data_IF_590023991458
#
_entry.id   IF_590023991458
#
_cell.length_a   1.000
_cell.length_b   1.000
_cell.length_c   1.000
_cell.angle_alpha   90.00
_cell.angle_beta   90.00
_cell.angle_gamma   90.00
#
_symmetry.space_group_name_H-M   'P 1'
#
loop_
_entity.id
_entity.type
_entity.pdbx_description
1 polymer ?
#
# COMPACT_ATOMS: atom_id res chain seq x y z
N UNK A 1 -23.77 71.14 0.36
CA UNK A 1 -22.94 71.49 -0.99
C UNK A 1 -22.05 70.92 -0.14
N UNK A 2 -21.64 70.00 -1.52
CA UNK A 2 -20.84 69.48 -2.12
C UNK A 2 -21.06 67.94 -2.47
N UNK A 3 -20.62 67.60 -3.29
CA UNK A 3 -20.74 66.23 -3.48
C UNK A 3 -19.22 65.67 -4.20
N UNK A 4 -18.76 64.72 -3.19
CA UNK A 4 -17.54 63.97 -3.95
C UNK A 4 -17.64 62.64 -4.64
N UNK A 5 -17.46 62.38 -5.92
CA UNK A 5 -17.31 61.19 -6.34
C UNK A 5 -16.79 60.30 -5.97
N UNK A 6 -16.64 59.26 -5.97
CA UNK A 6 -15.99 58.34 -5.13
C UNK A 6 -15.47 57.63 -6.96
N UNK A 7 -14.70 57.32 -7.08
CA UNK A 7 -14.84 56.86 -8.95
C UNK A 7 -14.29 55.41 -8.28
N UNK A 8 -14.73 54.38 -9.82
CA UNK A 8 -14.93 53.22 -9.51
C UNK A 8 -13.83 52.53 -10.51
N UNK A 9 -12.63 51.95 -9.31
CA UNK A 9 -11.34 51.00 -9.53
C UNK A 9 -12.14 49.76 -10.43
N UNK A 10 -11.66 49.90 -11.64
CA UNK A 10 -11.76 48.58 -12.35
C UNK A 10 -10.84 47.58 -11.78
N UNK A 11 -11.19 46.40 -11.15
CA UNK A 11 -10.59 45.43 -10.99
C UNK A 11 -10.16 44.65 -12.37
N UNK A 12 -9.72 44.57 -13.51
CA UNK A 12 -9.11 43.52 -14.57
C UNK A 12 -8.59 42.45 -13.56
N UNK A 13 -9.82 41.01 -13.78
CA UNK A 13 -9.27 39.71 -13.75
C UNK A 13 -8.61 39.32 -14.71
N UNK A 14 -6.96 39.17 -14.32
CA UNK A 14 -6.00 38.85 -15.32
C UNK A 14 -6.38 37.29 -15.28
N UNK A 15 -7.44 36.11 -16.38
CA UNK A 15 -7.32 35.28 -16.78
C UNK A 15 -5.77 34.57 -16.93
N UNK A 16 -5.48 34.09 -15.68
CA UNK A 16 -3.73 33.05 -16.50
C UNK A 16 -4.37 31.88 -17.40
N UNK A 17 -4.10 32.23 -18.38
CA UNK A 17 -4.21 31.18 -19.76
C UNK A 17 -3.63 29.95 -19.11
N UNK A 18 -4.07 29.25 -18.87
CA UNK A 18 -3.76 27.86 -18.30
C UNK A 18 -3.11 27.49 -19.88
N UNK A 19 -1.67 26.92 -20.06
CA UNK A 19 -1.55 26.30 -21.24
C UNK A 19 -2.15 24.47 -21.14
N UNK A 20 -2.91 24.25 -22.17
CA UNK A 20 -3.23 22.81 -22.53
C UNK A 20 -1.87 21.95 -21.92
N UNK A 21 -2.22 21.09 -21.16
CA UNK A 21 -1.86 20.01 -20.83
C UNK A 21 -1.44 19.08 -21.77
N UNK A 22 -0.59 18.44 -22.31
CA UNK A 22 -0.46 17.84 -23.65
C UNK A 22 -0.67 16.51 -22.88
N UNK A 23 -2.14 16.18 -23.58
CA UNK A 23 -2.89 14.41 -22.78
C UNK A 23 -1.77 14.03 -24.06
N UNK A 24 -1.14 13.12 -23.24
CA UNK A 24 -0.39 12.32 -23.64
C UNK A 24 -1.66 10.99 -23.85
N UNK A 25 -1.75 11.00 -25.79
CA UNK A 25 -2.55 9.76 -26.18
C UNK A 25 -2.26 9.08 -26.16
N UNK A 26 -2.38 8.24 -25.29
CA UNK A 26 -1.72 6.70 -24.84
C UNK A 26 -2.93 5.76 -25.77
N UNK A 27 -2.37 5.33 -26.94
CA UNK A 27 -3.16 4.66 -27.57
C UNK A 27 -3.89 3.18 -27.04
N UNK A 28 -5.10 3.09 -27.27
CA UNK A 28 -5.90 1.60 -26.60
C UNK A 28 -5.29 0.55 -27.05
N UNK A 29 -5.13 -0.56 -26.08
CA UNK A 29 -4.36 -1.45 -26.01
C UNK A 29 -5.21 -2.17 -27.60
N UNK A 30 -4.58 -2.85 -28.21
CA UNK A 30 -5.07 -3.85 -29.07
C UNK A 30 -5.52 -5.09 -28.39
N UNK A 31 -6.47 -5.81 -28.98
CA UNK A 31 -6.91 -6.80 -28.72
C UNK A 31 -6.05 -8.12 -27.98
N UNK A 32 -4.73 -8.11 -28.40
CA UNK A 32 -3.80 -9.25 -28.53
C UNK A 32 -3.40 -8.72 -26.63
N UNK A 33 -3.04 -7.79 -26.80
CA UNK A 33 -2.04 -6.89 -26.10
C UNK A 33 -3.35 -6.97 -24.14
N UNK A 34 -4.58 -6.72 -24.72
CA UNK A 34 -5.79 -6.91 -23.82
C UNK A 34 -5.93 -8.29 -22.97
N UNK A 35 -5.86 -9.40 -24.16
CA UNK A 35 -6.08 -10.63 -23.33
C UNK A 35 -4.64 -11.18 -23.03
N UNK A 36 -2.84 -10.58 -23.53
CA UNK A 36 -2.02 -11.09 -22.59
C UNK A 36 -2.21 -10.22 -21.32
N UNK A 37 -2.97 -9.38 -21.14
CA UNK A 37 -2.81 -8.56 -19.74
C UNK A 37 -4.13 -9.36 -18.65
N UNK A 38 -5.38 -9.33 -19.69
CA UNK A 38 -6.25 -10.41 -19.07
C UNK A 38 -5.90 -11.72 -18.17
N UNK A 39 -4.65 -12.21 -19.05
CA UNK A 39 -4.24 -13.92 -18.63
C UNK A 39 -3.49 -13.65 -17.98
N UNK A 40 -2.50 -12.25 -17.65
CA UNK A 40 -1.67 -12.18 -16.20
C UNK A 40 -2.29 -11.36 -15.25
N UNK A 41 -3.33 -11.16 -15.27
CA UNK A 41 -3.90 -10.52 -14.29
C UNK A 41 -4.70 -11.50 -13.59
N UNK A 42 -5.32 -12.61 -14.35
CA UNK A 42 -6.02 -13.82 -13.84
C UNK A 42 -4.89 -15.09 -13.49
N UNK A 43 -3.69 -15.36 -13.93
CA UNK A 43 -2.15 -15.74 -13.59
C UNK A 43 -2.31 -14.81 -11.93
N UNK A 44 -2.23 -13.43 -11.69
CA UNK A 44 -1.97 -13.22 -10.44
C UNK A 44 -2.88 -13.39 -9.29
N UNK A 45 -4.12 -13.11 -10.21
CA UNK A 45 -5.13 -13.92 -8.41
C UNK A 45 -5.28 -15.15 -8.45
N UNK A 46 -4.90 -16.15 -9.33
CA UNK A 46 -4.95 -17.56 -9.70
C UNK A 46 -3.41 -18.37 -9.15
N UNK A 47 -3.41 -19.87 -8.80
CA UNK A 47 -2.26 -19.82 -8.73
C UNK A 47 -1.04 -20.06 -8.00
N UNK A 48 -0.25 -20.60 -8.25
CA UNK A 48 1.02 -20.71 -7.05
C UNK A 48 1.81 -20.11 -7.34
N UNK A 49 1.98 -19.05 -8.71
CA UNK A 49 2.78 -18.03 -9.21
C UNK A 49 3.71 -17.22 -8.29
N UNK A 50 4.81 -17.53 -7.78
CA UNK A 50 5.62 -16.70 -7.29
C UNK A 50 7.00 -15.77 -8.21
N UNK A 51 7.19 -15.16 -7.12
CA UNK A 51 8.55 -14.21 -7.24
C UNK A 51 9.22 -15.57 -8.72
N UNK A 52 9.26 -14.47 -10.00
CA UNK A 52 9.81 -15.21 -10.99
C UNK A 52 11.87 -15.30 -10.92
N UNK A 53 12.21 -14.37 -9.70
CA UNK A 53 14.13 -14.38 -9.01
C UNK A 53 13.99 -15.70 -8.48
N UNK A 54 13.23 -16.99 -8.49
CA UNK A 54 13.72 -18.74 -8.63
C UNK A 54 13.87 -18.69 -6.60
N UNK A 55 14.37 -17.74 -6.26
CA UNK A 55 14.89 -18.21 -4.55
C UNK A 55 13.97 -18.80 -3.86
N UNK A 56 12.60 -18.47 -4.10
CA UNK A 56 11.32 -19.23 -2.64
C UNK A 56 10.40 -19.90 -4.25
N UNK A 57 10.61 -21.23 -4.83
CA UNK A 57 9.90 -22.22 -5.12
C UNK A 57 8.86 -22.33 -4.49
N UNK A 58 7.53 -22.10 -4.12
CA UNK A 58 6.90 -22.60 -3.73
C UNK A 58 6.27 -24.14 -3.75
N UNK A 59 7.47 -24.86 -3.85
CA UNK A 59 7.18 -26.58 -3.82
C UNK A 59 6.05 -27.07 -2.24
N UNK A 60 6.36 -26.53 -1.36
CA UNK A 60 5.59 -26.82 -0.53
C UNK A 60 3.69 -26.75 -0.66
N UNK A 61 3.57 -25.45 -1.29
CA UNK A 61 2.13 -24.79 -1.89
C UNK A 61 1.56 -25.48 -2.52
N UNK A 62 2.63 -25.83 -3.68
CA UNK A 62 2.06 -26.89 -4.83
C UNK A 62 1.82 -27.87 -4.80
N UNK A 63 2.85 -28.47 -3.82
CA UNK A 63 2.19 -30.07 -3.40
C UNK A 63 1.30 -29.89 -2.39
N UNK A 64 1.05 -28.88 -1.63
CA UNK A 64 0.04 -28.68 -0.39
C UNK A 64 -1.12 -28.69 -0.73
N UNK A 65 -1.53 -27.16 -2.28
CA UNK A 65 -2.81 -27.44 -3.02
C UNK A 65 -3.32 -28.77 -3.80
N UNK A 66 -2.09 -28.82 -4.46
CA UNK A 66 -2.57 -30.86 -4.90
C UNK A 66 -3.43 -31.55 -4.24
N UNK A 67 -2.51 -31.78 -2.98
CA UNK A 67 -3.01 -33.05 -2.44
C UNK A 67 -4.21 -32.69 -1.12
N UNK A 68 -4.84 -31.09 -1.41
CA UNK A 68 -6.05 -31.04 -0.46
C UNK A 68 -7.41 -29.89 -1.54
N UNK A 69 -7.73 -31.02 -1.93
CA UNK A 69 -8.74 -30.23 -2.82
C UNK A 69 -9.51 -29.39 -1.81
N UNK A 70 -10.35 -29.46 -0.76
CA UNK A 70 -11.03 -28.33 0.36
C UNK A 70 -10.33 -26.96 -0.20
N UNK A 71 -9.50 -26.38 -0.67
CA UNK A 71 -8.52 -25.19 -0.38
C UNK A 71 -8.29 -25.21 -2.26
N UNK A 72 -8.47 -25.92 -3.18
CA UNK A 72 -7.82 -25.67 -4.37
C UNK A 72 -9.00 -24.42 -4.88
N UNK A 73 -10.07 -24.17 -4.22
CA UNK A 73 -10.89 -23.36 -4.74
C UNK A 73 -9.98 -21.72 -4.31
N UNK A 74 -9.57 -21.34 -3.07
CA UNK A 74 -8.70 -20.42 -2.81
C UNK A 74 -7.52 -19.90 -3.67
N UNK A 75 -7.40 -21.27 -4.40
CA UNK A 75 -6.07 -20.80 -5.27
C UNK A 75 -6.51 -20.14 -6.70
N UNK A 76 -7.76 -20.43 -7.08
CA UNK A 76 -8.82 -20.05 -8.19
C UNK A 76 -9.18 -18.42 -8.44
N UNK A 77 -8.78 -17.55 -9.48
CA UNK A 77 -9.13 -16.50 -9.30
C UNK A 77 -11.14 -16.45 -9.46
N UNK A 78 -11.68 -15.80 -8.90
CA UNK A 78 -12.90 -16.24 -8.97
C UNK A 78 -13.85 -14.97 -9.88
N UNK A 79 -14.56 -14.94 -10.02
CA UNK A 79 -15.91 -13.86 -11.29
C UNK A 79 -16.56 -13.28 -10.01
N UNK A 80 -17.31 -12.26 -9.76
CA UNK A 80 -17.28 -11.29 -8.59
C UNK A 80 -18.93 -11.50 -9.17
N UNK A 81 -19.91 -12.16 -8.86
CA UNK A 81 -21.54 -12.21 -9.43
C UNK A 81 -21.91 -10.69 -8.10
N UNK A 82 -21.95 -9.69 -8.66
CA UNK A 82 -23.08 -8.38 -7.97
C UNK A 82 -24.16 -8.35 -8.68
N UNK A 83 -25.75 -8.64 -7.58
CA UNK A 83 -26.84 -7.82 -8.01
C UNK A 83 -26.80 -6.91 -8.74
N UNK A 84 -27.96 -6.84 -9.41
CA UNK A 84 -28.15 -5.12 -10.48
C UNK A 84 -29.08 -4.21 -9.27
N UNK A 85 -29.46 -4.63 -8.44
CA UNK A 85 -30.29 -3.90 -7.12
C UNK A 85 -29.96 -2.68 -6.69
N UNK A 86 -29.87 -1.79 -7.29
CA UNK A 86 -29.75 -0.24 -6.66
C UNK A 86 -30.17 0.00 -5.48
N UNK A 87 -31.54 -0.57 -4.77
CA UNK A 87 -31.75 -0.62 -3.43
C UNK A 87 -30.92 -1.19 -2.39
N UNK A 88 -29.63 -2.07 -2.67
CA UNK A 88 -28.74 -2.63 -2.20
C UNK A 88 -27.30 -1.90 -1.64
N UNK A 89 -27.23 -1.17 -2.19
CA UNK A 89 -25.82 0.20 -2.01
C UNK A 89 -26.35 0.47 -0.47
N UNK A 90 -26.45 1.14 0.17
CA UNK A 90 -26.92 1.12 1.44
C UNK A 90 -27.32 0.21 3.04
N UNK A 91 -27.61 -0.94 2.22
CA UNK A 91 -27.94 -1.85 2.46
C UNK A 91 -26.08 -2.90 2.93
N UNK A 92 -25.79 -2.70 1.66
CA UNK A 92 -24.45 -2.82 1.75
C UNK A 92 -22.95 -2.01 3.09
N UNK A 93 -23.43 -1.03 2.72
CA UNK A 93 -22.43 -0.38 3.72
C UNK A 93 -23.29 -0.57 5.20
N UNK A 94 -24.37 -0.69 5.45
CA UNK A 94 -24.51 -0.89 6.98
C UNK A 94 -23.93 -1.88 7.34
N UNK A 95 -24.30 -3.27 6.23
CA UNK A 95 -23.83 -4.72 6.27
C UNK A 95 -22.14 -4.48 7.11
N UNK A 96 -21.44 -3.73 6.40
CA UNK A 96 -20.16 -4.07 6.45
C UNK A 96 -20.18 -2.95 7.85
N UNK A 97 -20.80 -1.63 8.08
CA UNK A 97 -20.52 -1.18 9.02
C UNK A 97 -20.89 -1.84 10.57
N UNK A 98 -22.05 -2.55 10.48
CA UNK A 98 -22.83 -3.78 11.62
C UNK A 98 -21.87 -4.50 11.81
N UNK A 99 -20.48 -5.53 10.99
CA UNK A 99 -19.82 -6.32 10.85
C UNK A 99 -18.49 -6.04 11.78
N UNK A 100 -18.42 -4.31 11.51
CA UNK A 100 -17.21 -3.60 12.05
C UNK A 100 -17.40 -3.35 13.89
N UNK A 101 -18.82 -3.00 13.84
CA UNK A 101 -18.86 -2.47 15.13
C UNK A 101 -19.43 -4.00 15.93
N UNK A 102 -19.74 -4.41 15.72
CA UNK A 102 -20.17 -5.65 16.39
C UNK A 102 -18.86 -7.05 16.62
N UNK A 103 -17.88 -6.40 16.31
CA UNK A 103 -16.54 -6.82 16.48
C UNK A 103 -16.49 -8.08 17.71
N UNK A 104 -16.92 -8.74 18.46
CA UNK A 104 -17.07 -9.59 19.68
C UNK A 104 -16.79 -11.14 19.43
N UNK A 105 -17.32 -11.17 18.01
CA UNK A 105 -17.37 -12.81 17.82
C UNK A 105 -16.91 -12.75 15.95
N UNK A 106 -15.52 -12.90 16.05
CA UNK A 106 -14.72 -13.05 15.02
C UNK A 106 -15.32 -14.22 14.32
N UNK A 107 -15.59 -15.77 15.17
CA UNK A 107 -16.30 -16.65 14.44
C UNK A 107 -17.80 -16.78 14.28
N UNK A 108 -18.21 -14.92 13.45
CA UNK A 108 -19.48 -15.36 12.83
C UNK A 108 -19.12 -14.57 11.69
N UNK A 109 -18.40 -13.69 11.79
CA UNK A 109 -18.04 -13.20 10.29
C UNK A 109 -18.59 -13.57 8.94
N UNK A 110 -19.64 -14.41 8.95
CA UNK A 110 -20.13 -14.73 7.94
C UNK A 110 -19.80 -13.54 6.78
N UNK A 111 -19.40 -14.24 5.39
CA UNK A 111 -19.97 -13.04 3.87
C UNK A 111 -20.81 -12.19 4.08
N UNK A 112 -21.23 -11.29 3.67
CA UNK A 112 -22.06 -10.69 3.79
C UNK A 112 -23.07 -10.52 2.52
N UNK A 113 -21.51 -10.90 1.78
CA UNK A 113 -22.54 -11.02 0.05
C UNK A 113 -23.13 -11.88 -0.42
N UNK A 114 -22.90 -13.00 0.44
CA UNK A 114 -23.63 -14.40 -0.33
C UNK A 114 -22.48 -14.84 -1.34
N UNK A 115 -21.42 -14.31 -1.45
CA UNK A 115 -20.11 -15.10 -2.24
C UNK A 115 -19.50 -15.70 -1.97
N UNK A 116 -18.96 -15.67 -0.65
CA UNK A 116 -18.51 -16.75 0.19
C UNK A 116 -19.10 -17.15 1.30
N UNK A 117 -20.20 -18.14 1.07
CA UNK A 117 -21.18 -18.66 1.71
C UNK A 117 -19.94 -19.89 2.26
N UNK A 118 -19.97 -19.69 3.50
CA UNK A 118 -18.91 -20.82 4.18
C UNK A 118 -17.37 -20.06 4.39
N UNK A 119 -17.40 -18.96 4.22
CA UNK A 119 -16.00 -18.77 4.28
C UNK A 119 -15.22 -18.43 5.56
N UNK A 120 -14.49 -19.16 5.89
CA UNK A 120 -13.66 -18.64 7.38
C UNK A 120 -12.77 -18.03 7.30
N UNK A 121 -12.43 -16.77 7.29
CA UNK A 121 -11.29 -15.89 6.98
C UNK A 121 -10.41 -16.01 8.29
N UNK A 122 -10.49 -16.43 9.29
CA UNK A 122 -9.52 -16.83 10.06
C UNK A 122 -8.68 -18.08 9.87
N UNK A 123 -9.69 -19.20 9.37
CA UNK A 123 -8.75 -20.37 8.78
C UNK A 123 -8.15 -20.06 7.68
N UNK A 124 -8.73 -18.72 6.79
CA UNK A 124 -7.80 -18.55 5.66
C UNK A 124 -6.54 -17.93 5.86
N UNK A 125 -6.62 -16.54 7.00
CA UNK A 125 -5.57 -16.37 7.44
C UNK A 125 -4.39 -17.22 8.45
N UNK A 126 -5.04 -18.06 9.22
CA UNK A 126 -4.04 -19.22 9.97
C UNK A 126 -3.42 -19.83 8.87
N UNK A 127 -4.06 -20.28 7.75
CA UNK A 127 -3.49 -21.22 6.34
C UNK A 127 -2.52 -20.27 5.82
N UNK A 128 -2.67 -18.67 4.96
CA UNK A 128 -1.20 -18.28 5.34
C UNK A 128 -0.51 -18.07 5.49
N UNK A 129 -0.35 -17.80 7.35
CA UNK A 129 0.53 -17.99 8.08
C UNK A 129 1.26 -19.36 8.40
N UNK A 130 0.99 -20.41 7.89
CA UNK A 130 1.12 -21.54 8.13
C UNK A 130 1.86 -21.77 6.87
N UNK A 131 1.81 -21.44 5.64
CA UNK A 131 1.90 -21.69 4.27
C UNK A 131 3.33 -20.75 3.88
N UNK A 132 3.46 -19.61 5.04
CA UNK A 132 4.24 -18.34 4.39
C UNK A 132 5.28 -18.21 6.11
N UNK A 133 4.96 -18.17 6.78
CA UNK A 133 6.14 -18.56 8.12
C UNK A 133 6.56 -19.84 8.40
N UNK A 134 7.54 -20.23 7.33
CA UNK A 134 8.01 -21.54 7.81
C UNK A 134 9.51 -21.24 7.92
N UNK A 135 10.57 -22.32 8.25
CA UNK A 135 11.55 -22.39 8.35
C UNK A 135 12.25 -21.99 6.91
N UNK A 136 11.65 -22.26 5.83
CA UNK A 136 11.93 -22.51 4.32
C UNK A 136 12.21 -20.36 4.06
N UNK A 137 11.24 -19.79 4.50
CA UNK A 137 11.32 -18.09 4.27
C UNK A 137 12.05 -17.64 5.25
N UNK A 138 11.89 -17.79 6.64
CA UNK A 138 12.91 -17.62 7.37
C UNK A 138 14.42 -17.38 7.41
N UNK A 139 14.92 -18.47 6.15
CA UNK A 139 16.25 -18.88 6.01
C UNK A 139 16.49 -17.66 4.98
N UNK A 140 15.50 -17.25 4.35
CA UNK A 140 15.67 -16.23 2.61
C UNK A 140 15.94 -14.66 3.53
N UNK A 141 15.46 -14.77 5.19
CA UNK A 141 16.23 -13.16 5.66
C UNK A 141 17.58 -13.04 5.52
N UNK A 142 17.65 -11.27 5.13
CA UNK A 142 18.83 -10.89 5.34
C UNK A 142 19.28 -11.00 6.81
N UNK A 143 20.27 -11.41 6.80
CA UNK A 143 20.87 -11.75 8.82
C UNK A 143 22.61 -11.48 8.52
N UNK A 144 23.03 -10.85 9.62
CA UNK A 144 24.17 -10.81 9.70
C UNK A 144 24.72 -10.86 11.28
N UNK A 145 26.42 -11.59 10.66
CA UNK A 145 27.16 -12.17 11.83
C UNK A 145 27.15 -11.68 12.82
N UNK A 146 26.91 -10.39 13.18
CA UNK A 146 26.85 -9.41 14.59
C UNK A 146 25.54 -9.42 14.72
N UNK A 147 24.79 -9.93 15.46
CA UNK A 147 23.54 -9.56 15.74
C UNK A 147 22.76 -8.51 17.00
N UNK A 148 23.92 -8.25 17.59
CA UNK A 148 23.68 -6.87 18.45
C UNK A 148 23.71 -5.02 17.94
N UNK A 149 24.08 -5.18 16.37
CA UNK A 149 24.10 -4.32 15.94
C UNK A 149 22.52 -4.31 15.12
N UNK A 150 22.41 -5.39 14.44
CA UNK A 150 21.14 -5.43 13.48
C UNK A 150 20.14 -5.30 14.50
N UNK A 151 20.04 -5.96 15.83
CA UNK A 151 18.98 -5.72 16.64
C UNK A 151 18.41 -4.45 16.74
N UNK A 152 19.35 -3.37 16.74
CA UNK A 152 18.95 -2.00 16.79
C UNK A 152 18.30 -1.33 15.68
N UNK A 153 18.64 -1.85 14.10
CA UNK A 153 18.67 -1.48 13.20
C UNK A 153 16.75 -2.10 12.75
N UNK A 154 16.13 -2.94 13.84
CA UNK A 154 14.79 -3.49 13.09
C UNK A 154 13.55 -3.12 14.38
N UNK A 155 12.70 -2.84 14.47
CA UNK A 155 11.99 -2.72 15.10
C UNK A 155 11.21 -4.14 15.37
N UNK A 156 11.44 -5.41 14.94
CA UNK A 156 10.99 -6.67 16.08
C UNK A 156 12.06 -7.33 14.89
N UNK A 157 12.53 -8.10 15.94
CA UNK A 157 13.56 -8.98 15.36
C UNK A 157 13.62 -10.59 14.67
N UNK A 158 12.52 -10.66 14.77
CA UNK A 158 11.82 -11.79 13.67
C UNK A 158 11.18 -11.39 12.30
N UNK A 159 11.14 -10.10 12.01
CA UNK A 159 10.53 -9.02 10.68
C UNK A 159 11.57 -8.83 10.14
N UNK A 160 11.74 -9.54 9.16
CA UNK A 160 12.99 -8.91 8.32
C UNK A 160 12.84 -8.84 7.11
N UNK A 161 13.41 -8.01 6.03
CA UNK A 161 13.35 -8.02 4.80
C UNK A 161 13.99 -9.42 4.27
N UNK A 162 13.54 -9.92 3.25
CA UNK A 162 14.19 -11.38 2.31
C UNK A 162 15.18 -10.44 1.39
N UNK A 163 16.69 -11.42 0.86
CA UNK A 163 17.32 -10.95 0.49
C UNK A 163 17.51 -10.71 -0.88
N UNK A 164 16.19 -11.39 -1.64
CA UNK A 164 16.01 -10.55 -2.55
C UNK A 164 15.05 -9.70 -3.57
N UNK A 165 14.44 -9.37 -2.31
CA UNK A 165 13.94 -8.12 -2.69
C UNK A 165 14.29 -6.80 -1.50
N UNK A 166 15.08 -6.67 -0.98
CA UNK A 166 15.64 -6.08 0.20
C UNK A 166 15.95 -4.55 -0.75
N UNK A 167 15.84 -3.61 -0.11
CA UNK A 167 16.14 -2.24 -0.53
C UNK A 167 17.69 -2.10 -0.26
N UNK A 168 18.18 -1.84 -1.37
CA UNK A 168 19.62 -1.72 -1.12
C UNK A 168 19.89 -0.05 -1.48
N UNK A 169 20.59 0.48 -0.38
CA UNK A 169 20.63 1.62 0.16
C UNK A 169 21.60 2.77 -1.05
N UNK A 170 22.43 1.97 -1.41
CA UNK A 170 23.05 2.71 -2.49
C UNK A 170 22.97 1.16 -4.14
N UNK A 171 22.20 2.60 -5.19
CA UNK A 171 21.78 1.56 -6.20
C UNK A 171 22.79 0.53 -6.95
N UNK A 172 23.72 0.95 -6.77
CA UNK A 172 24.95 0.36 -7.27
C UNK A 172 25.57 -0.67 -6.81
N UNK A 173 25.08 -0.57 -5.50
CA UNK A 173 25.94 -1.75 -4.41
C UNK A 173 25.17 -2.31 -4.10
N UNK A 174 25.04 -3.53 -5.00
CA UNK A 174 23.90 -5.26 -4.22
C UNK A 174 24.51 -5.85 -3.09
N UNK A 175 25.62 -5.57 -2.73
CA UNK A 175 26.27 -5.69 -1.08
C UNK A 175 25.56 -5.35 -0.12
N UNK A 176 24.81 -6.43 0.57
CA UNK A 176 24.16 -5.80 1.62
C UNK A 176 25.38 -6.05 2.74
N UNK A 177 25.12 -4.99 3.50
CA UNK A 177 26.22 -5.27 4.63
C UNK A 177 25.79 -4.35 5.65
N UNK A 178 25.65 -4.07 7.18
CA UNK A 178 25.08 -3.69 8.31
C UNK A 178 25.53 -2.24 8.40
N UNK A 179 25.97 -1.51 7.26
CA UNK A 179 26.09 0.10 7.45
C UNK A 179 25.11 0.45 6.29
N UNK A 180 24.82 -0.26 5.04
CA UNK A 180 24.25 -0.34 3.97
C UNK A 180 22.49 -0.59 4.10
N UNK A 181 22.49 -1.32 5.10
CA UNK A 181 21.18 -2.19 6.10
C UNK A 181 19.96 -0.59 6.00
N UNK A 182 19.25 -1.62 5.77
CA UNK A 182 17.47 -0.96 6.25
C UNK A 182 16.19 -1.80 6.31
N UNK A 183 15.47 -2.29 7.16
CA UNK A 183 14.34 -2.75 6.76
C UNK A 183 13.27 -2.34 6.29
N UNK A 184 13.35 -2.18 4.81
CA UNK A 184 12.42 -2.21 3.64
C UNK A 184 12.75 -3.14 2.49
N UNK A 185 11.72 -3.87 2.02
CA UNK A 185 11.32 -4.82 0.99
C UNK A 185 10.71 -4.03 -0.64
N UNK A 186 11.15 -4.34 -1.67
CA UNK A 186 10.29 -4.38 -2.60
C UNK A 186 9.05 -4.68 -2.90
N UNK A 187 8.10 -4.15 -3.32
CA UNK A 187 6.96 -5.02 -3.85
C UNK A 187 6.39 -4.56 -5.28
N UNK A 188 6.75 -5.57 -6.15
CA UNK A 188 6.54 -5.62 -7.61
C UNK A 188 5.32 -5.65 -8.26
N UNK A 189 4.89 -4.76 -9.40
CA UNK A 189 3.50 -4.70 -9.68
C UNK A 189 2.91 -5.77 -10.55
N UNK A 190 2.10 -6.10 -9.90
CA UNK A 190 1.06 -7.71 -10.55
C UNK A 190 1.01 -7.56 -11.80
N UNK A 191 1.01 -6.47 -12.68
CA UNK A 191 1.02 -6.06 -14.34
C UNK A 191 2.44 -6.20 -15.14
N UNK A 192 3.45 -5.68 -14.09
CA UNK A 192 4.42 -5.41 -14.48
C UNK A 192 5.66 -5.86 -13.47
N UNK A 193 6.55 -7.61 -13.63
CA UNK A 193 6.95 -8.01 -12.53
C UNK A 193 8.36 -7.32 -12.67
N UNK A 194 9.10 -6.28 -13.61
CA UNK A 194 10.21 -6.09 -13.74
C UNK A 194 9.71 -4.85 -13.06
N UNK A 195 9.10 -4.20 -12.52
CA UNK A 195 8.45 -2.81 -12.11
C UNK A 195 8.06 -2.99 -10.39
N UNK A 196 9.37 -2.25 -9.74
CA UNK A 196 8.81 -2.21 -8.46
C UNK A 196 7.75 -0.82 -8.06
N UNK A 197 6.97 -1.26 -7.34
CA UNK A 197 5.81 0.06 -7.53
C UNK A 197 6.02 0.68 -5.75
N UNK A 198 6.21 -0.39 -5.22
CA UNK A 198 6.51 0.02 -3.45
C UNK A 198 7.50 -0.42 -2.78
N UNK A 199 7.89 0.25 -1.61
CA UNK A 199 8.34 -0.05 -0.53
C UNK A 199 8.01 -0.38 0.55
N UNK A 200 7.40 -1.60 1.25
CA UNK A 200 7.25 -1.92 2.78
C UNK A 200 8.61 -1.86 3.49
N UNK A 201 8.31 -0.72 4.47
CA UNK A 201 8.99 -0.50 5.33
C UNK A 201 8.69 -0.34 6.58
N UNK A 202 9.51 -0.70 7.76
CA UNK A 202 9.19 -0.26 8.91
C UNK A 202 9.18 1.78 9.55
N UNK A 203 8.68 2.17 10.25
CA UNK A 203 8.62 3.59 10.52
C UNK A 203 10.56 3.67 10.88
N UNK A 204 10.83 4.81 10.51
CA UNK A 204 12.73 4.67 11.16
C UNK A 204 12.87 5.10 12.18
N UNK A 205 13.45 4.33 13.20
CA UNK A 205 13.61 4.53 14.43
C UNK A 205 15.38 5.73 14.31
N UNK A 206 15.67 6.28 15.87
CA UNK A 206 16.59 7.01 16.28
C UNK A 206 17.69 6.43 15.52
N UNK A 207 18.65 5.54 15.35
CA UNK A 207 19.67 4.41 14.21
C UNK A 207 19.27 4.45 12.81
N UNK A 208 18.36 4.33 12.45
CA UNK A 208 17.52 4.12 11.06
C UNK A 208 17.06 5.57 10.25
N UNK A 209 17.05 6.90 10.77
CA UNK A 209 16.35 7.83 10.12
C UNK A 209 17.09 8.27 9.13
N UNK A 210 18.52 8.42 9.21
CA UNK A 210 19.72 8.97 8.32
C UNK A 210 19.19 7.90 7.22
N UNK A 211 19.26 6.29 7.04
CA UNK A 211 19.03 5.35 6.09
C UNK A 211 17.87 5.73 5.50
N UNK A 212 17.06 5.97 6.39
CA UNK A 212 15.18 6.42 5.44
C UNK A 212 15.51 7.11 4.48
N UNK A 213 15.81 8.56 4.71
CA UNK A 213 15.91 9.39 4.25
C UNK A 213 16.59 9.26 3.25
N UNK A 214 18.04 8.60 3.22
CA UNK A 214 19.08 7.98 2.10
C UNK A 214 18.18 7.32 0.68
N UNK A 215 17.62 6.64 1.30
CA UNK A 215 16.54 5.73 0.33
C UNK A 215 15.65 6.91 0.07
N UNK A 216 14.84 7.53 0.45
CA UNK A 216 13.92 8.36 0.07
C UNK A 216 14.40 8.97 -1.30
N UNK A 217 15.71 9.96 -0.96
CA UNK A 217 16.76 10.53 -2.29
C UNK A 217 17.08 9.81 -3.03
N UNK A 218 17.86 8.40 -2.28
CA UNK A 218 18.51 8.14 -3.90
C UNK A 218 17.12 7.01 -4.72
N UNK A 219 16.38 6.86 -4.29
CA UNK A 219 14.79 6.17 -5.11
C UNK A 219 14.26 7.26 -5.45
N UNK A 220 14.12 9.03 -5.22
CA UNK A 220 13.56 10.00 -5.93
C UNK A 220 11.85 9.72 -5.43
N UNK A 221 11.69 9.42 -4.24
CA UNK A 221 10.29 9.19 -3.66
C UNK A 221 9.65 10.64 -3.40
N UNK A 222 8.53 10.10 -4.52
CA UNK A 222 7.63 11.37 -4.27
C UNK A 222 6.18 11.28 -3.60
N UNK A 223 6.18 9.68 -3.02
CA UNK A 223 4.79 9.94 -1.90
C UNK A 223 5.40 8.61 -0.94
N UNK A 224 4.89 9.21 0.26
CA UNK A 224 5.20 8.35 1.25
C UNK A 224 3.50 8.14 1.81
N UNK A 225 3.27 7.34 2.48
CA UNK A 225 2.13 6.80 3.10
C UNK A 225 2.37 6.39 4.34
N UNK A 226 1.86 6.64 5.56
CA UNK A 226 2.37 6.55 6.91
C UNK A 226 0.89 6.08 7.84
N UNK A 227 1.16 4.57 8.44
CA UNK A 227 -0.32 4.40 8.82
C UNK A 227 -0.13 4.22 10.16
N UNK A 228 0.44 5.25 10.77
CA UNK A 228 0.64 5.33 12.41
C UNK A 228 0.37 6.58 13.11
N UNK A 229 0.04 6.82 14.41
CA UNK A 229 0.28 8.16 14.86
C UNK A 229 1.49 8.24 15.90
N UNK A 230 1.69 9.03 15.01
CA UNK A 230 3.45 8.71 15.86
C UNK A 230 3.30 10.11 17.49
N UNK A 231 1.98 10.38 17.72
CA UNK A 231 2.11 11.26 18.68
C UNK A 231 1.88 10.31 19.80
N UNK A 232 1.59 9.24 19.70
CA UNK A 232 2.27 8.49 20.89
C UNK A 232 3.38 7.89 21.03
N UNK A 233 4.19 8.54 21.87
CA UNK A 233 5.45 8.03 22.59
C UNK A 233 5.95 7.09 22.93
N UNK A 234 6.31 5.98 21.53
CA UNK A 234 7.33 5.36 21.57
C UNK A 234 8.51 5.39 21.46
N UNK A 235 9.23 4.68 22.85
CA UNK A 235 10.73 5.02 23.16
C UNK A 235 11.74 5.22 21.62
N UNK A 236 11.58 4.35 20.66
CA UNK A 236 12.26 3.83 19.61
C UNK A 236 12.32 4.98 18.65
N UNK A 237 10.93 5.82 18.35
CA UNK A 237 10.45 6.70 16.90
C UNK A 237 11.33 7.91 17.45
N UNK A 238 12.00 8.37 16.70
CA UNK A 238 12.51 9.95 16.88
C UNK A 238 11.00 10.80 16.49
N UNK A 239 10.67 11.84 17.73
CA UNK A 239 9.63 12.58 17.82
C UNK A 239 9.84 13.52 16.45
N UNK A 240 10.69 13.06 15.75
CA UNK A 240 10.11 14.32 14.89
C UNK A 240 11.47 13.99 13.32
N UNK A 241 10.84 12.78 12.77
CA UNK A 241 12.09 12.47 11.73
C UNK A 241 11.72 13.47 10.48
N UNK A 242 10.92 14.41 10.47
CA UNK A 242 10.65 15.00 9.23
C UNK A 242 9.94 16.40 9.68
N UNK A 243 10.14 17.71 9.33
CA UNK A 243 9.10 18.85 9.53
C UNK A 243 7.79 18.98 10.32
N UNK A 244 7.27 19.61 10.98
CA UNK A 244 5.91 19.50 11.97
C UNK A 244 5.31 20.58 11.28
N UNK A 245 5.45 21.88 10.81
CA UNK A 245 5.20 23.17 10.74
C UNK A 245 5.87 23.75 9.56
N UNK A 246 4.87 24.26 8.54
CA UNK A 246 5.17 25.02 7.60
C UNK A 246 6.01 25.96 7.66
N UNK A 247 7.23 25.83 7.05
CA UNK A 247 8.69 26.45 7.03
C UNK A 247 9.48 26.05 7.58
N UNK A 248 9.69 25.10 8.35
CA UNK A 248 10.39 23.73 8.89
C UNK A 248 11.26 23.47 8.27
N UNK A 249 12.71 23.65 8.98
CA UNK A 249 14.00 22.40 8.19
C UNK A 249 13.92 21.50 9.11
N UNK A 250 14.43 20.60 8.55
CA UNK A 250 15.14 19.29 9.33
C UNK A 250 16.61 18.89 7.81
N UNK A 251 17.58 18.90 8.71
CA UNK A 251 18.94 18.42 7.50
C UNK A 251 19.09 17.15 8.41
N UNK A 252 19.21 16.43 7.74
CA UNK A 252 19.44 14.82 7.84
C UNK A 252 21.16 14.71 7.12
N UNK A 253 21.57 14.07 7.84
CA UNK A 253 23.14 13.78 7.26
C UNK A 253 23.20 12.06 6.95
N UNK A 254 23.16 12.55 5.44
CA UNK A 254 23.34 11.33 4.19
C UNK A 254 24.30 10.39 3.98
N UNK A 255 25.48 11.28 4.34
CA UNK A 255 26.77 10.73 4.44
C UNK A 255 27.76 11.55 4.74
N UNK A 256 28.77 11.55 5.03
CA UNK A 256 29.81 12.26 5.75
C UNK A 256 30.01 14.00 4.72
N UNK A 257 29.80 14.10 3.26
CA UNK A 257 29.70 15.52 2.51
C UNK A 257 28.39 15.35 2.19
N UNK A 258 27.29 15.33 2.82
CA UNK A 258 26.67 15.49 2.12
C UNK A 258 24.99 15.25 2.81
N UNK A 259 24.49 16.72 3.50
CA UNK A 259 23.16 16.48 4.06
C UNK A 259 21.55 17.16 3.45
N UNK A 260 20.95 16.42 3.30
CA UNK A 260 19.52 16.27 2.77
C UNK A 260 18.90 17.66 3.74
N UNK A 261 18.69 18.64 2.75
CA UNK A 261 17.66 20.09 3.09
C UNK A 261 16.07 19.10 2.92
N UNK A 262 15.20 18.96 4.39
CA UNK A 262 13.70 18.77 3.91
C UNK A 262 13.06 20.00 4.35
N UNK A 263 12.27 21.01 3.85
CA UNK A 263 11.74 21.76 4.28
C UNK A 263 9.65 21.35 4.24
N UNK A 264 9.49 21.49 5.04
CA UNK A 264 7.35 21.50 4.71
C UNK A 264 6.77 22.41 4.34
N UNK A 265 6.33 22.52 3.01
CA UNK A 265 6.45 23.96 2.20
C UNK A 265 4.55 24.09 1.76
N UNK A 266 4.03 22.73 2.46
CA UNK A 266 2.73 22.64 2.53
C UNK A 266 2.04 21.53 3.56
N UNK A 267 0.42 21.90 3.83
CA UNK A 267 0.06 20.82 5.31
C UNK A 267 -1.30 21.04 4.92
N UNK A 268 -2.20 19.88 4.90
CA UNK A 268 -3.70 20.21 5.10
C UNK A 268 -4.40 19.01 4.98
N UNK A 269 -5.78 19.04 5.65
CA UNK A 269 -6.19 18.18 6.37
C UNK A 269 -6.72 17.05 4.87
N UNK A 270 -7.04 16.36 4.34
CA UNK A 270 -7.57 15.20 3.13
C UNK A 270 -8.95 14.75 3.47
N UNK A 271 -8.60 13.88 4.69
CA UNK A 271 -9.97 13.39 5.60
C UNK A 271 -9.58 13.95 7.31
N UNK A 272 -10.90 14.91 7.43
CA UNK A 272 -10.73 15.49 8.70
C UNK A 272 -10.57 14.60 10.17
N UNK A 273 -9.66 15.09 10.94
CA UNK A 273 -9.31 13.69 12.09
C UNK A 273 -9.07 12.30 11.61
N UNK A 274 -8.78 12.10 10.37
CA UNK A 274 -8.51 10.73 10.01
C UNK A 274 -6.92 10.79 9.10
N UNK A 275 -6.61 11.85 7.86
CA UNK A 275 -5.54 12.09 7.43
C UNK A 275 -4.72 13.29 6.64
N UNK A 276 -3.72 13.55 7.31
CA UNK A 276 -2.73 14.79 6.70
C UNK A 276 -2.17 14.58 5.53
N UNK A 277 -2.12 15.55 4.95
CA UNK A 277 -1.53 15.38 3.79
C UNK A 277 -0.43 16.90 3.93
N UNK A 278 1.16 16.26 3.55
CA UNK A 278 2.27 17.20 4.08
C UNK A 278 2.95 17.04 2.82
N UNK A 279 3.27 18.68 2.25
CA UNK A 279 4.64 18.22 0.47
C UNK A 279 5.73 19.04 1.27
N UNK A 280 6.74 18.17 1.17
CA UNK A 280 8.15 18.64 1.63
C UNK A 280 8.69 18.93 0.43
N UNK A 281 9.60 19.62 0.61
CA UNK A 281 10.95 20.67 -0.60
C UNK A 281 12.22 19.45 -0.04
N UNK A 282 12.62 18.73 -0.58
CA UNK A 282 14.05 18.01 -0.86
C UNK A 282 15.19 18.60 -1.59
N UNK A 283 15.53 19.23 -1.07
CA UNK A 283 16.78 19.62 -1.39
C UNK A 283 16.50 20.71 -2.71
N UNK A 284 15.59 21.45 -2.85
CA UNK A 284 15.61 22.31 -3.48
C UNK A 284 14.88 21.56 -4.92
N UNK A 285 15.35 20.07 -5.10
CA UNK A 285 15.43 19.36 -6.45
C UNK A 285 13.69 18.72 -6.84
N UNK A 286 13.45 18.07 -5.24
CA UNK A 286 12.25 17.67 -6.25
C UNK A 286 10.90 17.91 -4.51
N UNK A 287 9.41 17.73 -4.86
CA UNK A 287 8.51 17.38 -4.16
C UNK A 287 8.26 16.07 -3.42
N UNK A 288 7.97 15.97 -2.37
CA UNK A 288 7.78 14.86 -1.39
C UNK A 288 6.64 15.01 -1.09
N UNK A 289 4.95 14.30 -1.63
CA UNK A 289 3.96 14.03 -0.66
C UNK A 289 3.96 13.40 0.34
N UNK A 290 3.53 13.44 1.50
CA UNK A 290 3.58 12.94 2.74
C UNK A 290 2.13 12.99 3.36
N UNK A 291 1.38 11.40 3.14
CA UNK A 291 0.15 11.51 3.87
C UNK A 291 0.24 10.66 5.04
N UNK A 292 -0.08 11.32 6.01
CA UNK A 292 -0.28 10.74 7.10
C UNK A 292 -1.28 10.42 7.72
N UNK A 293 -1.96 9.25 8.31
CA UNK A 293 -3.01 8.59 8.87
C UNK A 293 -2.94 8.60 10.39
N UNK A 294 -3.92 9.46 11.06
CA UNK A 294 -3.90 9.64 12.41
C UNK A 294 -4.14 8.79 13.09
N UNK A 295 -5.55 7.90 12.78
CA UNK A 295 -6.21 7.20 13.63
C UNK A 295 -5.97 5.47 13.05
N UNK A 296 -5.34 4.60 12.49
CA UNK A 296 -5.28 3.98 12.14
C UNK A 296 -4.55 2.66 13.36
N UNK A 297 -5.61 2.37 13.91
CA UNK A 297 -5.11 1.18 15.58
C UNK A 297 -4.09 0.32 15.31
N UNK A 298 -3.60 -0.10 15.27
CA UNK A 298 -2.65 -1.62 14.95
C UNK A 298 -3.26 -2.69 14.71
N UNK A 299 -5.06 -3.25 15.69
CA UNK A 299 -6.40 -4.13 15.15
C UNK A 299 -7.34 -2.86 14.67
N UNK A 300 -8.00 -3.37 13.65
CA UNK A 300 -8.94 -2.19 13.10
C UNK A 300 -9.03 -1.69 11.96
N UNK A 301 -9.51 -0.50 12.05
CA UNK A 301 -9.61 0.42 10.83
C UNK A 301 -9.55 1.85 11.46
N UNK A 302 -9.11 2.59 10.31
CA UNK A 302 -8.85 4.19 10.66
C UNK A 302 -10.02 5.30 10.67
N UNK A 303 -11.31 4.62 11.01
CA UNK A 303 -13.05 5.26 11.60
C UNK A 303 -13.63 4.23 10.72
N UNK A 304 -14.90 5.27 10.50
CA UNK A 304 -15.71 4.70 10.34
C UNK A 304 -15.53 3.97 8.79
N UNK A 305 -16.42 3.17 8.12
CA UNK A 305 -16.27 2.25 7.54
C UNK A 305 -15.96 2.78 5.83
N UNK A 306 -16.68 4.01 5.49
CA UNK A 306 -17.60 4.58 4.68
C UNK A 306 -16.66 5.75 4.61
N UNK A 307 -15.84 6.63 5.18
CA UNK A 307 -15.01 7.30 5.77
C UNK A 307 -13.53 6.52 5.09
N UNK A 308 -13.64 5.23 5.32
CA UNK A 308 -12.27 4.58 5.33
C UNK A 308 -12.25 4.37 3.75
N UNK A 309 -13.36 3.92 3.03
CA UNK A 309 -13.23 3.86 1.78
C UNK A 309 -13.25 4.58 1.30
N UNK A 310 -13.56 6.17 1.02
CA UNK A 310 -13.26 7.37 0.45
C UNK A 310 -11.74 7.58 0.34
N UNK A 311 -11.37 7.32 1.55
CA UNK A 311 -9.60 7.76 1.72
C UNK A 311 -8.96 6.61 1.24
N UNK A 312 -9.40 4.99 1.36
CA UNK A 312 -8.63 4.29 0.30
C UNK A 312 -8.83 4.60 -1.52
N UNK A 313 -9.80 5.01 -1.81
CA UNK A 313 -9.74 5.28 -2.87
C UNK A 313 -9.20 6.46 -3.63
N UNK A 314 -8.71 7.79 -2.48
CA UNK A 314 -8.50 8.97 -2.43
C UNK A 314 -6.75 8.39 -2.95
N UNK A 315 -6.15 7.52 -1.36
CA UNK A 315 -4.79 7.23 -1.46
C UNK A 315 -4.67 6.62 -3.19
N UNK A 316 -5.27 5.77 -3.37
CA UNK A 316 -5.16 4.77 -4.82
C UNK A 316 -4.97 5.86 -5.66
N UNK A 317 -5.66 6.76 -5.99
CA UNK A 317 -5.37 8.08 -7.01
C UNK A 317 -4.01 8.45 -6.89
N UNK A 318 -3.52 8.55 -5.65
CA UNK A 318 -1.98 9.42 -5.76
C UNK A 318 -0.89 8.28 -5.84
N UNK A 319 -1.51 7.20 -5.75
CA UNK A 319 -0.81 5.79 -5.86
C UNK A 319 -0.41 5.53 -7.19
N UNK A 320 -1.84 5.46 -7.87
CA UNK A 320 -1.78 5.04 -9.44
C UNK A 320 -0.89 6.43 -10.52
N UNK A 321 -0.89 7.94 -9.80
CA UNK A 321 -0.22 8.37 -10.17
C UNK A 321 1.41 8.52 -10.30
N UNK A 322 1.84 7.69 -9.24
CA UNK A 322 3.42 7.22 -9.28
C UNK A 322 3.60 5.59 -10.04
N UNK A 323 2.66 5.05 -10.06
CA UNK A 323 2.70 3.97 -10.88
C UNK A 323 3.15 4.28 -12.50
N UNK A 324 1.92 4.96 -12.63
CA UNK A 324 2.51 6.21 -14.13
C UNK A 324 3.77 6.57 -14.90
N UNK A 325 4.67 7.05 -13.36
CA UNK A 325 5.40 8.12 -13.51
C UNK A 325 6.80 6.79 -13.19
N UNK A 326 6.25 5.66 -12.60
CA UNK A 326 7.70 4.52 -12.60
C UNK A 326 8.35 4.79 -11.14
N UNK A 327 7.76 5.87 -10.07
CA UNK A 327 8.69 5.64 -8.95
C UNK A 327 8.06 5.21 -7.78
N UNK A 328 8.80 4.25 -7.37
CA UNK A 328 8.32 3.56 -6.14
C UNK A 328 7.54 4.46 -4.85
N UNK A 329 6.23 4.11 -4.49
CA UNK A 329 5.72 4.85 -3.37
C UNK A 329 5.96 4.07 -1.97
N UNK A 330 6.57 4.96 -0.90
CA UNK A 330 6.98 4.19 0.48
C UNK A 330 5.59 3.83 0.94
N UNK A 331 5.42 3.02 1.89
CA UNK A 331 4.10 2.71 2.64
C UNK A 331 4.81 2.19 4.04
N UNK A 332 4.57 2.89 4.85
CA UNK A 332 5.06 1.83 6.34
C UNK A 332 3.77 2.54 7.44
N UNK A 333 3.90 1.46 8.49
CA UNK A 333 3.35 1.68 9.55
C UNK A 333 4.82 1.24 10.76
N UNK A 334 4.22 1.17 11.85
CA UNK A 334 5.37 0.76 12.98
C UNK A 334 6.11 -0.27 12.58
N UNK A 335 5.78 -1.63 12.55
CA UNK A 335 6.43 -2.92 11.72
C UNK A 335 6.49 -2.87 10.51
N UNK A 336 5.99 -2.11 9.78
CA UNK A 336 5.31 -2.22 8.55
C UNK A 336 5.39 -3.13 7.28
N UNK A 337 4.27 -4.12 8.24
CA UNK A 337 3.55 -5.76 7.88
C UNK A 337 1.98 -5.33 8.27
N UNK A 338 1.15 -5.45 9.20
CA UNK A 338 -0.04 -5.70 9.73
C UNK A 338 -0.47 -4.55 8.69
N UNK A 339 -0.86 -3.13 9.13
CA UNK A 339 -1.43 -2.14 7.95
C UNK A 339 -0.70 -1.85 6.81
N UNK A 340 0.13 -1.95 6.73
CA UNK A 340 1.20 -1.72 5.64
C UNK A 340 0.91 -2.93 4.32
N UNK A 341 0.68 -4.32 5.10
CA UNK A 341 0.04 -5.47 3.87
C UNK A 341 -1.12 -5.19 3.70
N UNK A 342 -2.39 -4.62 4.38
CA UNK A 342 -3.59 -4.57 4.07
C UNK A 342 -3.78 -3.83 3.21
N UNK A 343 -3.08 -1.92 3.54
CA UNK A 343 -3.01 -1.36 2.55
C UNK A 343 -2.33 -1.22 0.93
N UNK A 344 -1.28 -1.78 0.88
CA UNK A 344 -0.39 -2.69 -0.15
C UNK A 344 -1.50 -3.72 -1.12
N UNK A 345 -2.15 -4.94 -0.21
CA UNK A 345 -2.93 -5.63 -0.68
C UNK A 345 -4.06 -4.97 -1.85
N UNK A 346 -4.56 -3.93 -0.92
CA UNK A 346 -6.20 -2.83 -1.53
C UNK A 346 -5.64 -2.51 -2.99
N UNK A 347 -3.79 -1.79 -2.66
CA UNK A 347 -3.52 -1.13 -4.10
C UNK A 347 -2.80 -2.13 -5.24
N UNK A 348 -2.73 -3.70 -4.61
CA UNK A 348 -2.90 -4.18 -5.81
C UNK A 348 -3.81 -4.88 -6.63
N UNK A 349 -5.08 -5.18 -5.51
CA UNK A 349 -6.16 -5.27 -6.24
C UNK A 349 -6.94 -4.60 -7.21
N UNK A 350 -6.94 -3.08 -6.83
CA UNK A 350 -7.26 -2.08 -7.27
C UNK A 350 -7.06 -1.71 -8.68
N UNK A 351 -5.29 -2.04 -8.87
CA UNK A 351 -4.85 -1.43 -9.85
C UNK A 351 -4.83 -2.95 -11.14
N UNK A 352 -4.76 -3.96 -10.55
CA UNK A 352 -5.67 -5.39 -11.49
C UNK A 352 -6.91 -5.16 -12.01
N UNK A 353 -8.09 -4.79 -11.04
CA UNK A 353 -9.83 -4.21 -11.08
C UNK A 353 -9.51 -3.42 -12.22
N UNK A 354 -9.14 -1.72 -11.74
CA UNK A 354 -9.21 -0.94 -12.68
C UNK A 354 -8.71 -1.16 -14.21
N UNK A 355 -8.10 -1.88 -14.57
CA UNK A 355 -7.24 -2.58 -16.20
C UNK A 355 -7.92 -3.37 -16.52
N UNK A 356 -9.14 -4.65 -15.90
CA UNK A 356 -9.78 -5.33 -16.24
C UNK A 356 -11.12 -4.13 -16.52
N UNK A 357 -11.47 -3.06 -15.74
CA UNK A 357 -12.37 -1.81 -15.85
C UNK A 357 -12.16 -1.68 -17.26
N UNK A 358 -11.27 -1.07 -17.60
CA UNK A 358 -11.08 -0.53 -18.76
C UNK A 358 -11.09 -1.41 -20.15
N UNK A 359 -10.18 -2.35 -19.77
CA UNK A 359 -10.55 -3.69 -20.84
C UNK A 359 -12.27 -3.92 -21.16
N UNK A 360 -13.08 -3.75 -19.98
CA UNK A 360 -14.52 -4.14 -20.40
C UNK A 360 -14.65 -5.41 -20.20
N UNK A 361 -14.03 -5.82 -19.00
CA UNK A 361 -13.58 -7.61 -18.59
C UNK A 361 -14.58 -7.24 -17.27
N UNK A 362 -15.36 -8.39 -16.96
CA UNK A 362 -16.06 -8.85 -15.61
C UNK A 362 -15.05 -8.56 -14.97
N UNK A 363 -15.08 -8.31 -13.32
CA UNK A 363 -14.81 -7.89 -12.23
C UNK A 363 -14.01 -9.88 -11.74
N UNK A 364 -13.20 -10.04 -11.50
CA UNK A 364 -11.97 -11.20 -10.93
C UNK A 364 -11.24 -11.00 -10.06
N UNK A 365 -11.56 -11.76 -8.55
CA UNK A 365 -10.50 -11.08 -7.50
C UNK A 365 -9.64 -12.37 -7.45
N UNK A 366 -8.88 -12.49 -6.00
CA UNK A 366 -7.92 -13.51 -5.56
C UNK A 366 -7.25 -12.92 -4.42
N UNK A 367 -7.65 -12.92 -3.22
CA UNK A 367 -7.42 -11.80 -2.05
C UNK A 367 -6.81 -13.17 -1.32
N UNK A 368 -6.78 -14.10 -1.44
CA UNK A 368 -6.20 -15.10 -0.79
C UNK A 368 -4.77 -15.04 -1.16
N UNK A 369 -4.66 -15.10 -2.51
CA UNK A 369 -2.95 -15.26 -3.01
C UNK A 369 -2.42 -13.87 -3.38
N UNK A 370 -3.24 -13.12 -3.65
CA UNK A 370 -2.95 -11.43 -3.35
C UNK A 370 -1.71 -10.76 -2.29
N UNK A 371 -2.74 -11.71 -0.87
CA UNK A 371 -2.12 -11.92 0.20
C UNK A 371 -0.76 -12.18 0.50
N UNK A 372 -0.61 -14.11 0.07
CA UNK A 372 0.30 -14.78 -0.24
C UNK A 372 1.33 -14.48 -0.84
N UNK A 373 1.41 -13.97 -2.43
CA UNK A 373 2.20 -13.01 -3.17
C UNK A 373 2.86 -12.08 -2.09
N UNK A 374 2.52 -11.21 -1.67
CA UNK A 374 2.88 -10.39 -0.45
C UNK A 374 3.47 -10.18 0.44
N UNK A 375 2.97 -11.72 1.09
CA UNK A 375 3.87 -12.27 2.26
C UNK A 375 5.33 -12.74 1.43
N UNK A 376 5.01 -13.36 0.49
CA UNK A 376 6.66 -14.02 -0.07
C UNK A 376 7.08 -12.61 -0.68
N UNK A 377 6.82 -10.98 -0.09
CA UNK A 377 7.87 -10.40 -1.18
C UNK A 377 8.35 -9.94 0.70
N UNK A 378 6.93 -9.72 1.53
CA UNK A 378 7.37 -8.51 2.86
C UNK A 378 6.90 -9.86 3.70
N UNK A 379 7.59 -10.10 4.65
CA UNK A 379 7.29 -11.52 5.69
C UNK A 379 6.12 -10.66 6.43
N UNK A 380 5.10 -11.69 6.89
CA UNK A 380 4.20 -11.60 7.58
C UNK A 380 3.16 -10.39 7.34
N UNK A 381 2.75 -10.11 5.71
CA UNK A 381 2.53 -8.73 5.61
C UNK A 381 0.80 -9.33 5.87
N UNK A 382 -0.11 -8.60 6.74
CA UNK A 382 -1.18 -8.70 7.24
C UNK A 382 -1.37 -9.42 8.18
N UNK A 383 -1.58 -8.80 9.10
CA UNK A 383 -0.74 -9.77 10.54
C UNK A 383 -2.60 -10.12 11.52
N UNK A 384 -3.63 -9.22 10.96
CA UNK A 384 -5.15 -9.19 11.97
C UNK A 384 -5.80 -9.69 11.06
N UNK A 385 -7.09 -10.53 11.55
CA UNK A 385 -7.92 -10.85 10.94
C UNK A 385 -9.01 -9.47 10.26
N UNK A 386 -9.22 -8.83 11.28
CA UNK A 386 -9.87 -7.61 10.70
C UNK A 386 -9.31 -7.01 9.78
N UNK A 387 -7.89 -6.85 9.49
CA UNK A 387 -7.25 -6.18 8.18
C UNK A 387 -7.94 -7.23 7.34
N UNK A 388 -7.77 -8.11 7.49
CA UNK A 388 -7.64 -9.13 6.32
C UNK A 388 -9.08 -9.26 5.71
N UNK A 389 -9.99 -9.48 6.62
CA UNK A 389 -11.34 -9.33 6.27
C UNK A 389 -11.83 -8.13 5.46
N UNK A 390 -10.85 -6.56 5.87
CA UNK A 390 -11.39 -5.66 5.27
C UNK A 390 -10.53 -5.53 3.66
N UNK A 391 -10.00 -6.58 3.66
CA UNK A 391 -9.31 -6.13 2.10
C UNK A 391 -10.87 -6.95 1.37
N UNK A 392 -11.70 -7.79 1.75
CA UNK A 392 -12.47 -8.41 0.97
C UNK A 392 -13.55 -7.66 0.96
N UNK A 393 -13.99 -6.99 2.04
CA UNK A 393 -15.00 -5.80 1.79
C UNK A 393 -14.72 -4.66 1.13
N UNK A 394 -13.52 -4.07 1.41
CA UNK A 394 -13.44 -2.97 -0.04
C UNK A 394 -12.82 -3.26 -1.10
N UNK A 395 -12.82 -4.49 -1.52
CA UNK A 395 -12.94 -4.78 -2.54
C UNK A 395 -13.97 -5.23 -3.88
N UNK A 396 -15.20 -5.85 -2.74
CA UNK A 396 -16.24 -5.88 -3.11
C UNK A 396 -17.13 -4.43 -3.15
N UNK A 397 -16.89 -3.74 -2.16
CA UNK A 397 -17.10 -2.34 -2.12
C UNK A 397 -17.17 -1.53 -3.48
N UNK A 398 -15.55 -1.85 -3.73
CA UNK A 398 -14.94 -0.91 -4.22
C UNK A 398 -15.54 -1.21 -6.13
N UNK A 399 -15.74 -3.20 -6.21
CA UNK A 399 -16.40 -3.20 -7.44
C UNK A 399 -18.18 -2.86 -7.78
N UNK A 400 -18.91 -2.74 -6.63
CA UNK A 400 -20.06 -2.11 -6.57
C UNK A 400 -20.55 -0.56 -6.86
N UNK A 401 -19.49 -0.16 -6.59
CA UNK A 401 -19.27 1.56 -7.26
C UNK A 401 -18.69 1.89 -7.89
N UNK A 402 -17.96 0.83 -8.64
CA UNK A 402 -17.38 1.42 -9.45
C UNK A 402 -17.54 0.59 -11.22
N UNK A 403 -18.35 -0.67 -10.65
CA UNK A 403 -18.42 -1.65 -12.37
C UNK A 403 -19.29 -1.21 -12.54
N UNK A 404 -20.13 -1.04 -13.98
CA UNK A 404 -21.72 -0.76 -14.41
C UNK A 404 -22.53 -1.63 -14.00
N UNK A 405 -23.25 -1.48 -13.16
CA UNK A 405 -24.52 -2.21 -13.09
C UNK A 405 -25.27 -3.03 -14.89
N UNK A 406 -24.96 -4.31 -15.00
CA UNK A 406 -26.14 -4.71 -15.54
C UNK A 406 -27.36 -5.39 -15.76
#
# INVERSE_FOLDING_TARGET
MENKIIGDEIIQNQEEQKEPEKESTIQPLTLEQQNELYEKIKSYFGGPNIAENGEIKDLSYSEWVEKNEAIKHLCEPYEVIYSTDDKNKDELNNIILNNYKNNKDVKNLRNPFGIFDNHDFACELKLLKWITEDEKHKNNFVSFENSKKEIKLNQYNDILPYKYNNVPLEKNNKEININNYINASFITNPLNNNQNIIIATQTPMKDTMNSFWKMVYNYKIQLIIMLSDISKKEENIPSQYFPQEKGNIVNIKVSENFNLKIELIHKENIAPQIAILKKFKINEEFELKYIQILSWPNKGLPGEIFMVNMLMEKLFKYFEEQVKNETPVIVHCYDGVGRTGTLISIFLIMLCLEELKKMKKEPILGIFNTVRKLREQRYSSVTDITQYKFIYDFALYWIKNNYPIK
#
